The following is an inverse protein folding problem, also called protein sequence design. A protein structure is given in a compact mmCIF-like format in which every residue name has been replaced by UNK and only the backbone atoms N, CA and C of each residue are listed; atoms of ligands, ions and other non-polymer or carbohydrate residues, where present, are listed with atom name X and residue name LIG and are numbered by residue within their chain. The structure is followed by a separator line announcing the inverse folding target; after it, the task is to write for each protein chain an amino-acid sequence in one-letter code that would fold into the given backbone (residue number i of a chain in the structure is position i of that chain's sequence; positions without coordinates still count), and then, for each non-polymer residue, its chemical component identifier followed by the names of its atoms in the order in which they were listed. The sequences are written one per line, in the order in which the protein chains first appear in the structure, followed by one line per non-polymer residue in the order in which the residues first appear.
data_IF_398356301450
#
_entry.id   IF_398356301450
#
_cell.length_a   1.000
_cell.length_b   1.000
_cell.length_c   1.000
_cell.angle_alpha   90.00
_cell.angle_beta   90.00
_cell.angle_gamma   90.00
#
_symmetry.space_group_name_H-M   'P 1'
#
loop_
_entity.id
_entity.type
_entity.pdbx_description
1 polymer ?
#
# COMPACT_ATOMS: atom_id res chain seq x y z
N UNK A 1 -41.45 -22.68 -11.51
CA UNK A 1 -41.55 -23.59 -10.09
C UNK A 1 -39.80 -23.10 -9.88
N UNK A 2 -39.32 -22.09 -9.69
CA UNK A 2 -37.87 -21.95 -8.70
C UNK A 2 -38.20 -20.72 -7.55
N UNK A 3 -38.76 -21.01 -6.49
CA UNK A 3 -38.92 -20.21 -5.38
C UNK A 3 -38.08 -20.16 -4.19
N UNK A 4 -36.55 -20.50 -4.71
CA UNK A 4 -35.78 -20.80 -3.61
C UNK A 4 -34.57 -19.73 -3.42
N UNK A 5 -34.17 -18.62 -3.73
CA UNK A 5 -33.55 -17.68 -3.76
C UNK A 5 -33.97 -16.01 -3.94
N UNK A 6 -35.02 -15.34 -2.82
CA UNK A 6 -35.38 -14.56 -3.01
C UNK A 6 -34.40 -13.26 -3.01
N UNK A 7 -33.00 -13.40 -2.51
CA UNK A 7 -32.12 -12.93 -2.03
C UNK A 7 -31.00 -12.46 -3.27
N UNK A 8 -31.42 -13.30 -4.12
CA UNK A 8 -30.97 -12.92 -5.80
C UNK A 8 -31.19 -11.46 -6.38
N UNK A 9 -32.67 -10.92 -6.13
CA UNK A 9 -33.11 -10.04 -6.50
C UNK A 9 -32.26 -8.45 -5.98
N UNK A 10 -32.09 -8.89 -5.21
CA UNK A 10 -31.07 -7.69 -4.37
C UNK A 10 -29.87 -6.77 -5.29
N UNK A 11 -29.58 -7.75 -6.02
CA UNK A 11 -28.64 -7.95 -6.53
C UNK A 11 -28.46 -7.20 -7.94
N UNK A 12 -29.71 -7.71 -8.59
CA UNK A 12 -29.83 -7.62 -10.24
C UNK A 12 -30.20 -6.18 -10.64
N UNK A 13 -28.69 -5.48 -10.77
CA UNK A 13 -28.68 -4.65 -11.27
C UNK A 13 -29.34 -4.72 -12.72
N UNK A 14 -30.54 -3.56 -13.01
CA UNK A 14 -30.94 -4.04 -14.20
C UNK A 14 -29.73 -3.08 -15.49
N UNK A 15 -29.60 -3.69 -16.58
CA UNK A 15 -28.96 -3.46 -17.58
C UNK A 15 -29.26 -1.69 -18.12
N UNK A 16 -30.03 -1.51 -17.95
CA UNK A 16 -30.35 -0.07 -17.71
C UNK A 16 -30.29 1.18 -16.84
N UNK A 17 -30.09 1.01 -15.80
CA UNK A 17 -29.61 1.56 -14.50
C UNK A 17 -27.93 1.57 -15.01
N UNK A 18 -27.20 0.85 -15.28
CA UNK A 18 -25.84 0.79 -16.07
C UNK A 18 -25.21 2.21 -16.58
N UNK A 19 -24.64 2.98 -15.75
CA UNK A 19 -23.81 3.69 -16.78
C UNK A 19 -23.32 3.59 -17.86
N UNK A 20 -23.58 3.16 -19.21
CA UNK A 20 -22.84 3.50 -20.05
C UNK A 20 -21.84 3.86 -20.26
N UNK A 21 -20.35 3.54 -19.41
CA UNK A 21 -19.28 4.34 -19.40
C UNK A 21 -18.45 3.58 -20.96
N UNK A 22 -18.28 4.46 -22.04
CA UNK A 22 -17.85 4.10 -22.81
C UNK A 22 -16.11 3.22 -22.91
N UNK A 23 -16.51 2.17 -23.02
CA UNK A 23 -15.31 1.04 -23.04
C UNK A 23 -14.04 1.66 -23.85
N UNK A 24 -12.99 2.33 -23.11
CA UNK A 24 -11.86 2.71 -23.89
C UNK A 24 -11.47 1.44 -24.64
N UNK A 25 -11.33 1.93 -26.00
CA UNK A 25 -10.96 1.01 -26.82
C UNK A 25 -9.89 0.40 -26.27
N UNK A 26 -9.50 -1.17 -26.64
CA UNK A 26 -7.76 -1.66 -26.28
C UNK A 26 -6.83 -1.06 -27.17
N UNK A 27 -6.42 0.32 -27.42
CA UNK A 27 -5.37 0.65 -28.10
C UNK A 27 -3.95 0.29 -27.73
N UNK A 28 -2.79 0.00 -28.63
CA UNK A 28 -1.67 -0.10 -28.13
C UNK A 28 -1.12 1.23 -28.17
N UNK A 29 -0.35 1.34 -26.91
CA UNK A 29 0.28 2.19 -26.00
C UNK A 29 -0.24 2.82 -24.99
N UNK A 30 -1.43 2.00 -24.55
CA UNK A 30 -2.12 3.06 -22.82
C UNK A 30 -1.04 3.06 -21.91
N UNK A 31 -0.21 2.35 -22.09
CA UNK A 31 0.74 2.75 -20.46
C UNK A 31 1.41 3.66 -21.18
N UNK A 32 1.93 3.99 -22.16
CA UNK A 32 2.49 5.02 -22.75
C UNK A 32 1.99 6.54 -22.79
N UNK A 33 0.70 6.34 -22.65
CA UNK A 33 -0.46 7.14 -22.73
C UNK A 33 -0.66 7.90 -21.27
N UNK A 34 -0.82 6.44 -20.18
CA UNK A 34 -0.87 7.24 -18.52
C UNK A 34 0.47 7.46 -18.36
N UNK A 35 1.44 7.05 -18.56
CA UNK A 35 3.08 7.76 -18.35
C UNK A 35 2.99 8.99 -18.50
N UNK A 36 2.57 9.12 -20.22
CA UNK A 36 2.97 10.90 -20.53
C UNK A 36 1.99 11.86 -19.28
N UNK A 37 0.92 10.81 -19.25
CA UNK A 37 -0.49 11.82 -18.09
C UNK A 37 0.53 11.67 -16.91
N UNK A 38 0.64 10.75 -15.86
CA UNK A 38 1.46 10.97 -15.12
C UNK A 38 3.09 12.04 -15.00
N UNK A 39 3.84 11.74 -15.98
CA UNK A 39 4.70 12.96 -15.99
C UNK A 39 4.38 14.28 -16.09
N UNK A 40 3.52 14.40 -16.50
CA UNK A 40 2.69 15.80 -16.76
C UNK A 40 1.77 16.36 -15.32
N UNK A 41 1.72 15.40 -14.71
CA UNK A 41 1.12 15.66 -13.19
C UNK A 41 2.21 15.71 -12.05
N UNK A 42 2.61 17.12 -11.82
CA UNK A 42 3.87 16.43 -10.46
C UNK A 42 3.41 15.64 -9.48
N UNK A 43 1.68 16.08 -9.12
CA UNK A 43 0.96 15.81 -7.94
C UNK A 43 1.51 14.05 -7.80
N UNK A 44 0.85 13.62 -9.15
CA UNK A 44 0.82 11.95 -9.26
C UNK A 44 2.05 11.16 -9.60
N UNK A 45 3.46 12.12 -10.67
CA UNK A 45 4.56 12.32 -9.73
C UNK A 45 5.23 11.35 -8.74
N UNK A 46 4.93 12.62 -7.84
CA UNK A 46 5.35 12.48 -6.74
C UNK A 46 4.82 10.70 -6.08
N UNK A 47 3.67 10.94 -5.75
CA UNK A 47 3.11 9.88 -5.15
C UNK A 47 3.20 8.62 -6.04
N UNK A 48 3.51 8.53 -7.18
CA UNK A 48 3.85 7.21 -8.07
C UNK A 48 5.38 6.93 -7.51
N UNK A 49 6.11 8.08 -6.98
CA UNK A 49 7.62 7.57 -6.44
C UNK A 49 8.21 7.11 -5.68
N UNK A 50 7.17 8.02 -4.66
CA UNK A 50 6.91 7.58 -3.19
C UNK A 50 6.89 5.79 -3.04
N UNK A 51 5.79 5.94 -3.72
CA UNK A 51 5.19 4.61 -3.40
C UNK A 51 6.50 3.67 -4.12
N UNK A 52 6.49 3.79 -5.32
CA UNK A 52 7.64 3.21 -6.10
C UNK A 52 8.72 2.46 -4.59
N UNK A 53 9.16 3.83 -4.46
CA UNK A 53 10.72 3.52 -3.34
C UNK A 53 10.18 2.63 -1.77
N UNK A 54 8.80 3.48 -1.38
CA UNK A 54 8.53 2.55 0.01
C UNK A 54 7.78 1.36 -0.49
N UNK A 55 7.15 0.83 -1.33
CA UNK A 55 6.85 -1.03 -1.55
C UNK A 55 7.81 -1.40 -1.91
N UNK A 56 9.20 -1.08 -2.07
CA UNK A 56 10.44 -2.03 -2.94
C UNK A 56 10.95 -2.53 -1.10
N UNK A 57 10.86 -1.96 0.24
CA UNK A 57 11.03 -2.01 1.09
C UNK A 57 10.19 -2.83 2.26
N UNK A 58 9.09 -1.49 2.12
CA UNK A 58 7.49 -2.43 2.80
C UNK A 58 7.40 -3.41 2.70
N UNK A 59 6.96 -4.26 1.23
CA UNK A 59 6.28 -5.45 1.11
C UNK A 59 7.36 -6.46 1.60
N UNK A 60 8.94 -6.42 1.85
CA UNK A 60 9.34 -7.11 2.08
C UNK A 60 9.77 -7.18 3.91
N UNK A 61 8.52 -5.94 4.23
CA UNK A 61 9.11 -5.95 5.79
C UNK A 61 8.49 -6.94 6.80
N UNK A 62 7.62 -7.99 6.50
CA UNK A 62 7.32 -8.92 7.19
C UNK A 62 8.69 -9.90 7.40
N UNK A 63 9.41 -10.56 6.20
CA UNK A 63 10.71 -10.88 6.09
C UNK A 63 11.72 -10.37 7.17
N UNK A 64 11.95 -9.19 6.95
CA UNK A 64 12.75 -8.12 7.66
C UNK A 64 12.53 -8.86 9.30
N UNK A 65 11.05 -8.25 9.87
CA UNK A 65 10.41 -8.56 10.99
C UNK A 65 11.01 -10.09 11.52
N UNK A 66 10.15 -11.27 11.16
CA UNK A 66 10.68 -12.26 10.81
C UNK A 66 12.39 -12.81 11.72
N UNK A 67 13.27 -11.90 10.63
CA UNK A 67 14.54 -12.48 10.70
C UNK A 67 14.76 -11.42 12.01
N UNK A 68 14.64 -10.26 12.31
CA UNK A 68 14.76 -9.39 13.26
C UNK A 68 14.58 -10.26 14.81
N UNK A 69 13.57 -10.89 14.74
CA UNK A 69 12.84 -11.99 16.25
C UNK A 69 14.10 -12.69 16.05
N UNK A 70 14.25 -13.83 15.11
CA UNK A 70 14.93 -14.71 15.10
C UNK A 70 16.52 -14.63 16.13
N UNK A 71 16.71 -13.71 14.64
CA UNK A 71 18.50 -13.06 14.65
C UNK A 71 18.88 -12.27 15.98
N UNK A 72 18.19 -11.21 16.01
CA UNK A 72 18.45 -10.14 17.04
C UNK A 72 18.20 -10.61 18.50
N UNK A 73 16.92 -11.35 18.41
CA UNK A 73 16.27 -11.22 19.97
C UNK A 73 16.19 -12.85 19.96
N UNK A 74 16.44 -14.03 19.88
CA UNK A 74 16.57 -15.03 19.68
C UNK A 74 15.33 -15.75 20.22
N UNK A 75 14.14 -15.48 19.57
CA UNK A 75 12.99 -15.37 20.21
C UNK A 75 12.11 -16.57 19.04
N UNK A 76 11.15 -17.65 18.97
CA UNK A 76 10.63 -18.62 18.57
C UNK A 76 9.54 -17.65 17.70
N UNK A 77 8.57 -18.38 16.91
CA UNK A 77 7.61 -17.96 15.69
C UNK A 77 6.80 -17.47 16.35
N UNK A 78 6.02 -17.37 17.32
CA UNK A 78 4.85 -16.75 18.44
C UNK A 78 5.68 -15.41 19.00
N UNK A 79 6.73 -15.28 18.84
CA UNK A 79 6.88 -13.67 19.25
C UNK A 79 6.68 -12.99 17.83
N UNK A 80 6.86 -13.60 16.44
CA UNK A 80 6.60 -12.92 15.49
C UNK A 80 5.32 -12.74 15.37
N UNK A 81 4.41 -13.46 15.51
CA UNK A 81 3.03 -13.27 15.81
C UNK A 81 2.84 -12.54 16.72
N UNK A 82 3.47 -12.41 17.68
CA UNK A 82 2.75 -11.13 18.50
C UNK A 82 3.10 -10.04 17.79
N UNK A 83 4.27 -9.64 17.63
CA UNK A 83 4.60 -8.70 16.72
C UNK A 83 4.05 -8.20 15.60
N UNK A 84 3.54 -9.18 14.92
CA UNK A 84 3.04 -9.14 13.72
C UNK A 84 1.13 -8.77 13.83
N UNK A 85 0.86 -9.03 14.80
CA UNK A 85 -0.59 -8.73 15.36
C UNK A 85 -0.68 -7.28 16.16
N UNK A 86 0.53 -6.83 16.71
CA UNK A 86 0.61 -5.19 17.33
C UNK A 86 0.44 -4.80 15.79
N UNK A 87 1.77 -5.01 15.23
CA UNK A 87 1.38 -4.36 13.88
C UNK A 87 -0.03 -4.11 13.18
N UNK A 88 -0.53 -5.15 13.12
CA UNK A 88 -1.78 -5.41 12.22
C UNK A 88 -2.91 -4.38 13.45
N UNK A 89 -3.28 -4.03 14.18
CA UNK A 89 -3.77 -3.20 15.50
C UNK A 89 -3.13 -1.79 14.86
N UNK A 90 -1.98 -1.48 14.79
CA UNK A 90 -1.51 0.02 14.03
C UNK A 90 -1.89 0.22 12.38
N UNK A 91 -1.79 -0.70 11.50
CA UNK A 91 -2.32 -1.10 10.01
C UNK A 91 -3.50 -0.68 10.16
N UNK A 92 -4.49 -1.46 10.91
CA UNK A 92 -6.16 -1.01 11.10
C UNK A 92 -6.29 0.59 11.43
N UNK A 93 -5.95 0.99 12.41
CA UNK A 93 -6.34 1.79 12.83
C UNK A 93 -5.29 2.90 11.91
N UNK A 94 -4.22 3.17 11.19
CA UNK A 94 -3.83 3.89 9.99
C UNK A 94 -5.63 3.99 8.78
N UNK A 95 -5.64 2.70 8.10
CA UNK A 95 -6.20 2.64 7.48
C UNK A 95 -7.72 3.09 7.27
N UNK A 96 -8.03 2.93 9.17
CA UNK A 96 -9.48 3.74 9.07
C UNK A 96 -9.47 5.41 9.42
N UNK A 97 -7.82 5.63 10.16
CA UNK A 97 -7.74 7.12 9.59
C UNK A 97 -8.26 7.93 8.64
N UNK A 98 -6.99 7.26 7.48
CA UNK A 98 -7.03 7.75 6.49
C UNK A 98 -8.56 7.99 5.67
N UNK A 99 -9.31 6.42 5.30
CA UNK A 99 -10.84 6.53 5.13
C UNK A 99 -11.46 7.66 5.66
N UNK A 100 -11.54 8.19 7.31
CA UNK A 100 -12.54 9.29 7.22
C UNK A 100 -11.50 10.55 6.66
N UNK A 101 -10.57 10.42 6.14
CA UNK A 101 -10.49 11.57 5.07
C UNK A 101 -11.15 11.97 4.27
N UNK A 102 -11.88 13.19 3.94
CA UNK A 102 -12.80 13.39 2.86
C UNK A 102 -12.13 14.13 1.41
N UNK A 103 -10.94 14.75 2.18
CA UNK A 103 -10.05 15.19 0.96
C UNK A 103 -8.81 15.19 0.87
N UNK A 104 -8.94 13.87 -0.14
CA UNK A 104 -6.87 13.38 -0.28
C UNK A 104 -6.22 14.30 -0.54
N UNK A 105 -5.06 14.40 0.01
CA UNK A 105 -3.84 15.69 -0.32
C UNK A 105 -2.63 14.82 -0.39
N UNK A 106 -1.68 15.09 -1.67
CA UNK A 106 -0.78 14.43 -1.63
C UNK A 106 0.62 14.56 -0.52
N UNK A 107 0.28 16.04 0.34
CA UNK A 107 1.05 16.48 1.40
C UNK A 107 0.75 15.21 2.54
N UNK A 108 -0.43 14.36 2.79
CA UNK A 108 -0.89 13.41 3.76
C UNK A 108 0.11 12.12 3.51
N UNK A 109 0.40 11.71 2.00
CA UNK A 109 1.20 11.00 1.46
C UNK A 109 2.53 11.08 1.58
N UNK A 110 3.57 12.21 1.63
CA UNK A 110 4.76 12.12 1.92
C UNK A 110 5.05 12.72 3.64
N UNK A 111 4.01 13.22 4.47
CA UNK A 111 4.17 12.97 5.63
C UNK A 111 4.21 11.54 6.26
N UNK A 112 3.30 10.90 5.70
CA UNK A 112 3.11 9.44 5.96
C UNK A 112 4.49 8.43 5.77
N UNK A 113 4.77 8.98 4.51
CA UNK A 113 5.80 8.47 3.94
C UNK A 113 7.62 8.74 4.72
N UNK A 114 7.35 9.95 5.59
CA UNK A 114 8.44 10.67 6.21
C UNK A 114 8.36 10.04 7.71
N UNK A 115 7.23 9.93 8.15
CA UNK A 115 7.38 9.10 9.26
C UNK A 115 7.48 7.96 9.14
N UNK A 116 6.32 7.11 7.67
CA UNK A 116 6.86 5.86 7.84
C UNK A 116 8.48 5.77 8.31
N UNK A 117 9.31 6.32 7.63
CA UNK A 117 10.72 5.87 7.53
C UNK A 117 11.07 6.22 9.23
N UNK A 118 11.32 7.50 9.78
CA UNK A 118 11.41 7.49 10.86
C UNK A 118 10.70 6.69 11.86
N UNK A 119 9.49 6.06 12.15
CA UNK A 119 8.90 4.67 12.71
C UNK A 119 10.30 3.64 12.31
N UNK A 120 10.49 3.21 11.18
CA UNK A 120 11.38 2.29 10.68
C UNK A 120 12.73 2.20 11.62
N UNK A 121 13.23 3.36 11.44
CA UNK A 121 14.63 4.03 12.36
C UNK A 121 14.65 3.33 14.07
N UNK A 122 13.01 4.15 14.33
CA UNK A 122 13.27 4.04 15.59
C UNK A 122 13.11 2.23 15.93
N UNK A 123 12.16 1.64 15.18
CA UNK A 123 12.39 0.47 14.91
C UNK A 123 13.30 -0.74 14.96
N UNK A 124 14.13 -0.07 13.91
CA UNK A 124 15.72 -0.69 14.06
C UNK A 124 16.66 -1.22 15.16
N UNK A 125 16.02 0.34 15.98
CA UNK A 125 17.12 1.21 16.64
C UNK A 125 16.63 0.46 18.62
N UNK A 126 15.62 -0.15 18.29
CA UNK A 126 14.92 -0.99 19.51
C UNK A 126 15.68 -1.99 20.62
N UNK A 127 16.21 -1.76 21.59
CA UNK A 127 17.24 -2.33 22.43
C UNK A 127 17.01 -3.38 22.76
N UNK A 128 15.05 -3.98 22.97
CA UNK A 128 14.47 -5.16 23.38
C UNK A 128 13.53 -5.25 22.86
N UNK A 129 12.92 -6.64 22.66
CA UNK A 129 11.61 -7.06 21.94
C UNK A 129 10.37 -6.14 22.28
N UNK A 130 10.27 -5.91 23.48
CA UNK A 130 9.20 -4.76 23.63
C UNK A 130 8.86 -3.87 23.07
N UNK A 131 10.00 -3.17 22.91
CA UNK A 131 9.98 -1.97 22.42
C UNK A 131 9.98 -2.12 20.85
N UNK A 132 10.44 -3.07 20.42
CA UNK A 132 10.59 -3.44 18.78
C UNK A 132 8.88 -3.98 18.22
N UNK A 133 8.75 -4.44 19.60
CA UNK A 133 6.74 -4.95 19.31
C UNK A 133 6.21 -3.41 19.74
N UNK A 134 6.43 -2.84 20.11
CA UNK A 134 5.59 -1.40 20.71
C UNK A 134 5.44 -0.32 18.96
N UNK A 135 7.15 -0.50 18.51
CA UNK A 135 7.56 0.42 17.70
C UNK A 135 6.54 0.12 16.90
N UNK A 136 6.08 -1.38 16.12
CA UNK A 136 5.99 -1.62 15.30
C UNK A 136 4.38 -1.03 14.75
N UNK A 137 3.69 -0.68 15.99
CA UNK A 137 2.46 0.44 15.92
C UNK A 137 2.50 1.48 15.01
N UNK A 138 3.04 2.34 15.30
CA UNK A 138 3.77 3.43 14.24
C UNK A 138 4.18 3.40 12.90
N UNK A 139 4.93 1.84 12.95
CA UNK A 139 5.26 1.41 11.34
C UNK A 139 3.59 1.36 10.32
N UNK A 140 2.75 0.36 11.04
CA UNK A 140 1.65 -0.18 10.73
C UNK A 140 0.80 0.87 10.38
N UNK A 141 0.48 2.04 10.97
CA UNK A 141 -0.32 3.25 10.92
C UNK A 141 0.28 3.62 9.77
N UNK A 142 1.56 4.24 10.04
CA UNK A 142 1.95 4.95 8.64
C UNK A 142 2.28 4.25 7.34
N UNK A 143 1.89 3.14 6.78
CA UNK A 143 2.08 2.03 6.22
C UNK A 143 0.99 2.11 5.48
N UNK A 144 -0.17 1.69 6.03
CA UNK A 144 -1.56 2.09 5.64
C UNK A 144 -1.88 3.18 5.97
N UNK A 145 -1.62 4.14 6.23
CA UNK A 145 -1.97 5.76 6.39
C UNK A 145 -1.68 6.07 4.51
N UNK A 146 -0.70 6.03 4.36
CA UNK A 146 0.61 6.02 2.94
C UNK A 146 -0.69 5.57 1.98
N UNK A 147 -0.48 3.93 1.76
CA UNK A 147 -0.93 2.99 1.12
C UNK A 147 -2.53 3.73 0.38
N UNK A 148 -3.34 3.76 1.22
CA UNK A 148 -4.85 4.45 1.53
C UNK A 148 -4.93 5.22 1.02
N UNK A 149 -3.86 6.75 1.32
CA UNK A 149 -3.81 7.75 0.84
C UNK A 149 -3.53 8.05 -0.46
N UNK A 150 -2.13 7.83 -0.77
CA UNK A 150 -2.09 7.12 -1.77
C UNK A 150 -3.05 6.76 -3.27
N UNK A 151 -3.62 5.82 -2.85
CA UNK A 151 -4.79 4.98 -3.48
C UNK A 151 -5.88 5.70 -3.87
N UNK A 152 -6.65 6.40 -2.48
CA UNK A 152 -7.58 7.47 -2.92
C UNK A 152 -6.68 8.82 -3.81
N UNK A 153 -6.13 9.24 -3.46
CA UNK A 153 -5.19 10.73 -4.26
C UNK A 153 -5.57 10.20 -5.60
N UNK A 154 -4.94 9.12 -6.16
CA UNK A 154 -4.84 8.68 -7.64
C UNK A 154 -6.36 8.81 -8.17
N UNK A 155 -7.28 7.84 -7.31
CA UNK A 155 -8.58 7.26 -7.43
C UNK A 155 -9.66 9.19 -7.69
N UNK A 156 -9.72 10.30 -6.89
CA UNK A 156 -10.00 10.97 -7.50
C UNK A 156 -9.74 12.36 -7.52
N UNK A 157 -7.93 12.20 -8.05
CA UNK A 157 -7.41 13.57 -8.40
C UNK A 157 -7.12 13.14 -10.33
N UNK A 158 -7.49 11.94 -10.47
CA UNK A 158 -7.60 11.19 -11.55
C UNK A 158 -8.68 11.37 -12.56
N UNK A 159 -8.25 12.05 -13.94
CA UNK A 159 -10.10 12.17 -14.98
C UNK A 159 -10.28 10.62 -15.08
N UNK A 160 -11.32 10.28 -15.27
CA UNK A 160 -12.06 9.72 -15.51
C UNK A 160 -11.67 8.30 -16.68
N UNK A 161 -11.37 9.08 -17.60
CA UNK A 161 -10.99 8.71 -19.07
C UNK A 161 -9.36 8.03 -18.78
N UNK A 162 -8.59 8.51 -18.19
CA UNK A 162 -7.15 8.11 -18.41
C UNK A 162 -7.31 6.93 -16.54
N UNK A 163 -7.69 7.23 -15.49
CA UNK A 163 -7.84 6.33 -14.48
C UNK A 163 -7.35 5.06 -14.20
N UNK A 164 -7.91 4.53 -14.94
CA UNK A 164 -7.80 2.83 -15.05
C UNK A 164 -6.00 2.61 -15.96
N UNK A 165 -5.40 3.35 -16.16
CA UNK A 165 -4.45 3.58 -16.92
C UNK A 165 -3.31 3.62 -15.98
N UNK A 166 -3.64 4.89 -14.99
CA UNK A 166 -2.88 5.38 -14.22
C UNK A 166 -2.61 4.17 -12.76
N UNK A 167 -4.08 4.02 -12.99
CA UNK A 167 -3.94 2.52 -11.53
C UNK A 167 -3.16 1.46 -12.04
N UNK A 168 -3.27 0.86 -13.35
CA UNK A 168 -2.81 -0.19 -13.58
C UNK A 168 -0.89 0.14 -13.53
N UNK A 169 -0.53 1.44 -13.87
CA UNK A 169 0.30 1.49 -13.12
C UNK A 169 1.37 1.84 -11.77
N UNK A 170 0.13 2.34 -11.22
CA UNK A 170 0.40 2.37 -9.67
C UNK A 170 0.54 0.87 -8.86
N UNK A 171 -0.29 0.15 -9.17
CA UNK A 171 0.06 -1.24 -9.05
C UNK A 171 0.75 -2.41 -9.58
N UNK A 172 0.98 -1.95 -10.99
CA UNK A 172 2.56 -2.32 -11.61
C UNK A 172 3.53 -2.11 -10.92
N UNK A 173 3.74 -1.05 -10.05
CA UNK A 173 4.83 -0.37 -9.53
C UNK A 173 4.31 -0.86 -7.57
N UNK A 174 3.71 -0.86 -7.33
CA UNK A 174 3.37 -1.52 -6.10
C UNK A 174 3.84 -2.62 -5.50
N UNK A 175 3.55 -3.70 -6.71
CA UNK A 175 3.43 -5.34 -6.99
C UNK A 175 5.00 -5.22 -7.37
N UNK A 176 5.36 -5.12 -8.53
CA UNK A 176 6.44 -4.89 -9.51
C UNK A 176 8.05 -4.67 -8.72
N UNK A 177 7.78 -3.88 -7.56
CA UNK A 177 9.32 -3.82 -6.82
C UNK A 177 9.67 -4.60 -5.95
N UNK A 178 8.56 -5.44 -5.37
CA UNK A 178 9.19 -6.34 -4.47
C UNK A 178 9.66 -7.48 -4.91
N UNK A 179 9.90 -8.29 -6.01
CA UNK A 179 11.15 -8.66 -6.87
C UNK A 179 12.37 -8.31 -6.89
N UNK A 180 12.41 -7.01 -7.04
CA UNK A 180 13.68 -6.42 -6.94
C UNK A 180 14.53 -5.99 -5.64
N UNK A 181 13.49 -5.83 -4.31
CA UNK A 181 13.76 -5.73 -2.84
C UNK A 181 13.90 -6.22 -2.71
N UNK A 182 13.53 -7.69 -2.94
CA UNK A 182 14.34 -8.80 -1.72
C UNK A 182 15.38 -9.55 -2.03
N UNK A 183 15.54 -9.29 -3.19
CA UNK A 183 17.86 -9.80 -3.71
C UNK A 183 18.18 -8.84 -2.61
N UNK A 184 17.49 -7.40 -2.53
CA UNK A 184 18.60 -6.09 -2.21
C UNK A 184 18.02 -6.29 -0.33
N UNK A 185 17.49 -6.93 0.24
CA UNK A 185 17.18 -6.79 1.66
C UNK A 185 18.23 -8.25 1.89
N UNK A 186 17.42 -9.53 1.33
CA UNK A 186 18.50 -10.95 1.40
C UNK A 186 20.07 -10.40 1.47
N UNK A 187 20.79 -9.52 0.56
CA UNK A 187 22.22 -9.39 0.32
C UNK A 187 22.45 -8.64 1.38
N UNK A 188 21.60 -7.60 2.11
CA UNK A 188 22.03 -7.04 3.11
C UNK A 188 22.11 -7.75 4.67
N UNK A 189 21.11 -8.79 4.31
CA UNK A 189 20.88 -9.36 5.64
C UNK A 189 22.03 -10.35 5.54
N UNK A 190 22.32 -10.91 4.54
CA UNK A 190 23.95 -11.65 4.82
C UNK A 190 24.90 -10.99 4.81
N UNK A 191 24.96 -10.21 5.12
CA UNK A 191 26.61 -9.26 5.35
C UNK A 191 26.37 -8.51 6.89
N UNK A 192 25.57 -8.64 7.47
CA UNK A 192 25.29 -8.65 9.06
C UNK A 192 24.78 -9.16 9.61
#
# INVERSE_FOLDING_TARGET
RSTLFPYTTLFRSSTEELYDVPRAARARGQLREGLAYVRHRADLLVIIVVISVVSMFTLNFQVTMAAMVRSVFDLESDAYGTVSSVFAVGSLSGALWAARRKTPRVRTVIIAALLLGLSSLLMAAAPNYALFALSSIPVGLCVLTLLTSANQTIQLTTSPAVRGRVMSIYMMLLLGTTPVGAPVIGWVSDQY
#
